data_IF_083673659629
#
_entry.id   IF_083673659629
#
_cell.length_a   1.000
_cell.length_b   1.000
_cell.length_c   1.000
_cell.angle_alpha   90.00
_cell.angle_beta   90.00
_cell.angle_gamma   90.00
#
_symmetry.space_group_name_H-M   'P 1'
#
loop_
_entity.id
_entity.type
_entity.pdbx_description
1 polymer ?
#
# COMPACT_ATOMS: atom_id res chain seq x y z
N UNK A 1 9.67 54.72 35.82
CA UNK A 1 8.32 54.70 35.16
C UNK A 1 7.78 53.80 36.56
N UNK A 2 6.83 54.47 37.28
CA UNK A 2 5.79 53.48 38.31
C UNK A 2 4.38 53.32 36.53
N UNK A 3 4.24 52.16 36.32
CA UNK A 3 2.97 51.17 36.21
C UNK A 3 1.84 51.79 36.58
N UNK A 4 0.87 52.39 36.38
CA UNK A 4 -0.59 52.38 37.02
C UNK A 4 -0.78 50.93 37.06
N UNK A 5 -1.49 50.44 38.73
CA UNK A 5 -2.00 49.50 38.81
C UNK A 5 -2.72 48.42 37.96
N UNK A 6 -3.86 49.40 37.20
CA UNK A 6 -4.68 48.57 36.73
C UNK A 6 -3.92 48.00 35.10
N UNK A 7 -3.00 48.72 34.40
CA UNK A 7 -1.85 48.05 33.56
C UNK A 7 -1.17 47.03 34.11
N UNK A 8 -0.65 46.88 35.10
CA UNK A 8 -0.39 45.40 35.65
C UNK A 8 -1.05 44.76 35.72
N UNK A 9 -1.76 44.64 36.00
CA UNK A 9 -3.51 43.75 36.19
C UNK A 9 -3.50 43.48 34.63
N UNK A 10 -3.42 44.24 33.80
CA UNK A 10 -3.90 43.70 32.43
C UNK A 10 -2.46 43.02 31.86
N UNK A 11 -1.45 43.36 32.54
CA UNK A 11 -0.27 42.58 31.70
C UNK A 11 -0.55 41.23 32.48
N UNK A 12 -0.71 41.24 33.78
CA UNK A 12 -0.85 39.53 34.37
C UNK A 12 -1.83 38.69 34.08
N UNK A 13 -3.00 39.27 33.31
CA UNK A 13 -4.14 38.62 32.47
C UNK A 13 -3.74 38.76 31.29
N UNK A 14 -3.69 38.90 30.34
CA UNK A 14 -3.24 39.25 29.05
C UNK A 14 -2.07 38.16 28.45
N UNK A 15 -1.03 38.38 29.27
CA UNK A 15 0.41 37.83 29.37
C UNK A 15 -0.44 36.21 28.80
N UNK A 16 -0.59 35.32 30.13
CA UNK A 16 -0.73 34.11 30.25
C UNK A 16 -1.95 33.94 28.47
N UNK A 17 -2.96 34.66 28.47
CA UNK A 17 -4.07 34.52 27.30
C UNK A 17 -3.40 34.48 25.93
N UNK A 18 -2.62 35.15 25.98
CA UNK A 18 -1.55 35.36 24.58
C UNK A 18 -0.93 34.01 24.68
N UNK A 19 0.07 33.54 25.13
CA UNK A 19 0.62 32.28 25.33
C UNK A 19 -0.58 31.29 25.25
N UNK A 20 -1.78 31.21 25.89
CA UNK A 20 -2.14 29.76 25.92
C UNK A 20 -2.87 29.99 24.80
N UNK A 21 -3.26 31.40 23.82
CA UNK A 21 -3.82 31.41 22.36
C UNK A 21 -2.37 30.41 21.42
N UNK A 22 -1.08 31.07 21.85
CA UNK A 22 -0.11 30.81 21.07
C UNK A 22 -0.19 29.10 20.82
N UNK A 23 -0.04 28.81 22.37
CA UNK A 23 0.10 27.35 22.73
C UNK A 23 -1.32 26.56 22.02
N UNK A 24 -2.24 26.91 22.06
CA UNK A 24 -3.08 25.90 21.18
C UNK A 24 -3.52 26.26 19.65
N UNK A 25 -2.76 27.51 19.13
CA UNK A 25 -2.61 27.17 18.11
C UNK A 25 -1.08 26.46 17.29
N UNK A 26 0.01 26.27 18.50
CA UNK A 26 0.37 25.36 17.82
C UNK A 26 0.21 24.07 18.25
N UNK A 27 0.00 23.86 19.06
CA UNK A 27 -1.08 22.40 19.15
C UNK A 27 -1.68 21.94 18.30
N UNK A 28 -2.83 23.14 17.71
CA UNK A 28 -3.43 22.63 16.43
C UNK A 28 -2.92 21.75 15.17
N UNK A 29 -1.70 23.36 14.86
CA UNK A 29 -0.89 22.77 13.91
C UNK A 29 -0.14 21.55 13.99
N UNK A 30 0.21 21.10 15.31
CA UNK A 30 1.61 19.89 15.10
C UNK A 30 -0.01 18.65 14.76
N UNK A 31 -0.92 18.89 15.78
CA UNK A 31 -2.15 18.02 15.59
C UNK A 31 -2.20 17.91 14.16
N UNK A 32 -2.67 18.62 13.09
CA UNK A 32 -2.45 18.56 11.82
C UNK A 32 -1.52 17.77 10.70
N UNK A 33 -0.32 18.27 11.33
CA UNK A 33 0.95 17.97 10.83
C UNK A 33 0.82 16.21 11.10
N UNK A 34 1.23 16.00 12.81
CA UNK A 34 0.93 14.59 12.36
C UNK A 34 0.04 13.48 11.69
N UNK A 35 -1.26 14.14 11.86
CA UNK A 35 -2.90 13.73 10.70
C UNK A 35 -2.14 13.03 9.48
N UNK A 36 -1.83 14.15 9.14
CA UNK A 36 -0.98 14.04 7.57
C UNK A 36 0.13 13.73 7.37
N UNK A 37 1.03 12.96 8.68
CA UNK A 37 2.11 12.23 8.40
C UNK A 37 1.90 10.39 8.65
N UNK A 38 0.38 10.39 9.86
CA UNK A 38 0.10 9.02 9.94
C UNK A 38 -0.67 8.61 8.77
N UNK A 39 -1.85 9.35 7.80
CA UNK A 39 -2.21 9.10 6.74
C UNK A 39 -1.03 8.88 5.78
N UNK A 40 -0.34 9.28 5.14
CA UNK A 40 1.03 9.01 4.47
C UNK A 40 1.52 7.84 4.88
N UNK A 41 1.84 7.53 6.20
CA UNK A 41 2.71 6.18 6.64
C UNK A 41 1.07 4.74 6.03
N UNK A 42 -0.04 5.31 6.79
CA UNK A 42 -0.98 4.23 7.01
C UNK A 42 -0.50 3.92 5.22
N UNK A 43 -0.54 4.90 4.16
CA UNK A 43 -0.59 4.94 2.94
C UNK A 43 0.16 3.54 2.34
N UNK A 44 1.48 4.04 2.50
CA UNK A 44 2.81 3.51 2.09
C UNK A 44 2.75 1.97 2.73
N UNK A 45 2.08 1.88 3.88
CA UNK A 45 1.86 0.56 4.46
C UNK A 45 0.87 0.15 3.57
N UNK A 46 -0.66 0.24 3.33
CA UNK A 46 -1.20 -0.42 2.54
C UNK A 46 -0.51 -1.07 1.31
N UNK A 47 0.01 0.30 0.50
CA UNK A 47 0.73 -0.25 -0.55
C UNK A 47 2.10 -1.69 -0.59
N UNK A 48 2.58 -1.55 0.45
CA UNK A 48 3.60 -2.26 0.48
C UNK A 48 2.91 -4.11 0.72
N UNK A 49 2.11 -3.61 1.57
CA UNK A 49 1.12 -5.05 1.99
C UNK A 49 0.45 -5.44 1.14
N UNK A 50 0.41 -5.02 -0.11
CA UNK A 50 -0.59 -5.41 -1.18
C UNK A 50 0.40 -5.55 -2.37
N UNK A 51 1.66 -5.76 -2.15
CA UNK A 51 2.53 -5.97 -2.80
C UNK A 51 3.42 -7.14 -2.21
N UNK A 52 3.39 -7.25 -1.30
CA UNK A 52 4.18 -8.68 -0.71
C UNK A 52 2.98 -9.18 -0.39
N UNK A 53 1.71 -9.28 -0.45
CA UNK A 53 0.36 -10.13 -0.73
C UNK A 53 0.60 -10.39 -2.15
N UNK A 54 0.92 -10.10 -3.44
CA UNK A 54 1.16 -10.45 -4.28
C UNK A 54 1.98 -11.08 -5.12
N UNK A 55 3.36 -10.80 -4.32
CA UNK A 55 4.79 -11.76 -4.53
C UNK A 55 4.22 -12.78 -3.60
N UNK A 56 3.86 -12.91 -2.72
CA UNK A 56 3.43 -14.46 -1.63
C UNK A 56 2.23 -15.08 -2.71
N UNK A 57 1.59 -14.41 -3.93
CA UNK A 57 0.34 -15.06 -4.42
C UNK A 57 1.01 -15.69 -5.53
N UNK A 58 2.07 -14.72 -6.33
CA UNK A 58 2.72 -15.22 -7.00
C UNK A 58 3.69 -16.33 -6.96
N UNK A 59 4.33 -16.50 -5.95
CA UNK A 59 5.44 -17.46 -5.30
C UNK A 59 4.52 -18.67 -5.37
N UNK A 60 3.30 -19.23 -4.80
CA UNK A 60 2.33 -20.07 -4.29
C UNK A 60 1.69 -20.31 -5.82
N UNK A 61 1.46 -19.73 -6.79
CA UNK A 61 0.45 -19.91 -7.83
C UNK A 61 1.81 -20.61 -8.91
N UNK A 62 3.11 -20.25 -8.77
CA UNK A 62 4.56 -20.66 -9.37
C UNK A 62 4.56 -22.22 -8.75
N UNK A 63 4.94 -22.05 -7.55
CA UNK A 63 4.76 -23.07 -6.78
C UNK A 63 4.08 -24.71 -6.99
N UNK A 64 3.02 -24.21 -7.05
CA UNK A 64 1.86 -25.06 -7.24
C UNK A 64 2.06 -25.61 -8.99
N UNK A 65 2.16 -24.82 -9.71
CA UNK A 65 2.24 -25.33 -11.37
C UNK A 65 3.42 -26.33 -10.94
N UNK A 66 4.90 -26.10 -10.71
CA UNK A 66 6.07 -26.81 -10.55
C UNK A 66 5.50 -27.96 -10.15
N UNK A 67 4.56 -28.08 -8.75
CA UNK A 67 4.22 -29.46 -8.14
C UNK A 67 3.46 -30.44 -8.77
N UNK A 68 2.46 -29.08 -9.52
CA UNK A 68 1.36 -30.04 -10.43
C UNK A 68 2.50 -30.79 -11.70
N UNK A 69 3.13 -30.41 -12.02
CA UNK A 69 4.03 -30.93 -13.61
C UNK A 69 4.68 -31.85 -13.08
N UNK A 70 5.46 -31.78 -11.63
CA UNK A 70 6.32 -33.10 -10.82
C UNK A 70 5.53 -34.22 -10.57
N UNK A 71 4.16 -33.98 -9.90
CA UNK A 71 3.15 -35.05 -9.42
C UNK A 71 2.24 -35.58 -10.47
N UNK A 72 1.79 -34.96 -11.80
CA UNK A 72 1.58 -35.61 -12.89
C UNK A 72 -0.24 -35.43 -12.74
N UNK A 73 -0.84 -35.41 -11.23
CA UNK A 73 -1.98 -36.05 -10.79
C UNK A 73 -2.82 -34.62 -11.42
N UNK A 74 -2.55 -33.78 -11.86
CA UNK A 74 -3.66 -32.66 -11.88
C UNK A 74 -4.53 -32.41 -10.76
N UNK A 75 -4.29 -32.66 -10.11
CA UNK A 75 -4.76 -32.49 -8.37
C UNK A 75 -4.66 -30.66 -7.97
N UNK A 76 -3.62 -30.41 -8.56
CA UNK A 76 -3.14 -28.86 -8.30
C UNK A 76 -3.51 -28.00 -9.37
N UNK A 77 -3.87 -28.14 -10.22
CA UNK A 77 -4.59 -27.27 -11.31
C UNK A 77 -5.21 -26.01 -11.15
N UNK A 78 -6.60 -26.62 -10.25
CA UNK A 78 -7.74 -25.54 -9.83
C UNK A 78 -7.04 -24.51 -8.93
N UNK A 79 -5.94 -25.36 -7.78
CA UNK A 79 -5.12 -24.21 -7.05
C UNK A 79 -4.39 -23.37 -7.62
N UNK A 80 -3.23 -23.99 -8.54
CA UNK A 80 -2.43 -22.84 -9.47
C UNK A 80 -3.99 -21.57 -10.10
N UNK A 81 -5.17 -21.86 -10.74
CA UNK A 81 -5.81 -21.34 -11.16
C UNK A 81 -6.31 -20.09 -10.09
N UNK A 82 -6.88 -20.61 -8.82
CA UNK A 82 -7.06 -19.43 -7.55
C UNK A 82 -6.84 -18.70 -7.69
N UNK A 83 -4.93 -18.99 -7.84
CA UNK A 83 -4.13 -18.25 -6.85
C UNK A 83 -3.61 -16.83 -8.25
N UNK A 84 -3.98 -17.45 -9.41
CA UNK A 84 -3.48 -16.64 -10.64
C UNK A 84 -4.86 -15.73 -11.12
N UNK A 85 -6.32 -16.12 -10.44
CA UNK A 85 -7.36 -15.01 -10.51
C UNK A 85 -7.06 -14.11 -9.59
N UNK A 86 -6.39 -14.36 -8.35
CA UNK A 86 -6.33 -13.38 -7.26
C UNK A 86 -4.91 -12.81 -7.21
N UNK A 87 -4.11 -13.02 -8.55
CA UNK A 87 -3.12 -11.79 -8.96
C UNK A 87 -4.06 -10.70 -9.27
N UNK A 88 -4.82 -11.17 -10.48
CA UNK A 88 -5.86 -9.94 -11.14
C UNK A 88 -6.18 -9.13 -9.80
N UNK A 89 -6.93 -9.79 -8.78
CA UNK A 89 -7.42 -9.22 -7.91
C UNK A 89 -6.42 -8.10 -7.19
N UNK A 90 -5.04 -8.72 -6.78
CA UNK A 90 -4.12 -7.65 -6.23
C UNK A 90 -3.64 -6.58 -7.32
N UNK A 91 -3.16 -7.00 -8.96
CA UNK A 91 -3.31 -6.07 -9.72
C UNK A 91 -4.49 -4.85 -9.73
N UNK A 92 -5.72 -5.34 -9.42
CA UNK A 92 -7.22 -4.13 -9.39
C UNK A 92 -7.17 -3.24 -8.29
N UNK A 93 -6.71 -3.84 -6.81
CA UNK A 93 -6.42 -3.51 -5.76
C UNK A 93 -5.09 -2.22 -6.16
N UNK A 94 -3.70 -2.89 -6.67
CA UNK A 94 -2.62 -1.78 -6.49
C UNK A 94 -3.32 -0.68 -7.98
N UNK A 95 -3.77 -1.03 -8.82
CA UNK A 95 -4.17 0.34 -9.66
C UNK A 95 -5.32 1.02 -8.99
N UNK A 96 -5.99 0.84 -8.11
CA UNK A 96 -7.18 1.59 -7.26
C UNK A 96 -6.44 2.02 -5.94
N UNK A 97 -5.26 2.06 -5.91
CA UNK A 97 -4.49 2.93 -4.68
C UNK A 97 -4.15 4.56 -5.55
N UNK A 98 -4.66 5.58 -5.04
CA UNK A 98 -4.20 6.49 -5.16
C UNK A 98 -2.79 6.73 -5.29
N UNK A 99 -2.04 7.23 -6.35
CA UNK A 99 -0.60 7.70 -5.94
C UNK A 99 -0.55 9.32 -5.05
N UNK A 100 0.10 9.00 -4.13
CA UNK A 100 0.60 10.55 -3.45
C UNK A 100 1.28 11.47 -4.40
N UNK A 101 2.70 10.51 -5.45
CA UNK A 101 2.84 11.21 -6.45
C UNK A 101 4.02 10.73 -7.55
N UNK A 102 4.18 10.97 -8.35
CA UNK A 102 4.77 10.59 -9.78
C UNK A 102 5.44 9.66 -9.76
N UNK A 103 6.33 9.16 -8.83
CA UNK A 103 7.27 8.07 -8.86
C UNK A 103 6.44 6.86 -7.84
N UNK A 104 5.69 7.50 -7.15
CA UNK A 104 5.11 5.87 -6.55
C UNK A 104 3.83 5.71 -7.18
N UNK A 105 3.20 6.58 -8.16
CA UNK A 105 2.64 5.66 -9.11
C UNK A 105 3.12 5.21 -10.58
N UNK A 106 4.12 5.58 -11.10
CA UNK A 106 5.47 5.11 -12.07
C UNK A 106 5.61 3.53 -11.56
N UNK A 107 5.86 3.17 -9.78
CA UNK A 107 6.35 2.67 -9.02
C UNK A 107 4.90 1.39 -9.49
N UNK A 108 3.81 1.53 -9.21
CA UNK A 108 2.77 0.76 -8.65
C UNK A 108 2.75 0.62 -10.38
N UNK A 109 2.59 0.95 -11.62
CA UNK A 109 2.77 0.74 -12.89
C UNK A 109 3.48 -0.09 -13.14
N UNK A 110 5.04 0.07 -12.95
CA UNK A 110 6.03 -0.73 -13.23
C UNK A 110 4.99 -1.90 -12.63
N UNK A 111 4.99 -2.60 -11.94
CA UNK A 111 4.80 -3.75 -10.69
C UNK A 111 3.85 -3.93 -11.14
N UNK A 112 2.43 -3.71 -11.63
CA UNK A 112 1.17 -3.86 -12.26
C UNK A 112 1.84 -4.88 -13.78
N UNK A 113 2.76 -3.88 -14.37
CA UNK A 113 3.21 -4.51 -15.69
C UNK A 113 3.98 -5.95 -15.87
N UNK A 114 4.37 -5.71 -14.60
CA UNK A 114 5.08 -6.88 -14.21
C UNK A 114 4.09 -8.41 -14.06
N UNK A 115 3.25 -7.96 -13.05
CA UNK A 115 2.03 -8.90 -12.88
C UNK A 115 1.58 -9.13 -14.11
N UNK A 116 1.17 -8.37 -14.98
CA UNK A 116 0.36 -8.39 -16.47
C UNK A 116 1.68 -9.47 -17.46
N UNK A 117 2.81 -8.97 -17.58
CA UNK A 117 3.92 -10.15 -18.22
C UNK A 117 3.66 -11.86 -17.43
N UNK A 118 3.80 -11.55 -16.22
CA UNK A 118 3.95 -13.13 -15.84
C UNK A 118 2.34 -13.93 -15.65
N UNK A 119 1.36 -12.65 -15.69
CA UNK A 119 -0.03 -14.11 -16.56
C UNK A 119 -0.03 -14.60 -17.51
N UNK A 120 0.51 -13.35 -18.90
CA UNK A 120 0.61 -13.82 -20.16
C UNK A 120 1.85 -15.17 -20.02
N UNK A 121 2.94 -14.84 -19.30
CA UNK A 121 3.76 -16.21 -19.49
C UNK A 121 3.66 -17.28 -18.89
N UNK A 122 2.45 -16.99 -17.77
CA UNK A 122 2.04 -18.27 -16.71
C UNK A 122 0.76 -18.98 -17.93
N UNK A 123 0.54 -17.94 -18.65
CA UNK A 123 -0.88 -18.42 -19.70
C UNK A 123 -0.33 -19.37 -21.28
N UNK A 124 0.63 -19.07 -21.34
CA UNK A 124 1.67 -19.50 -22.30
C UNK A 124 2.33 -20.63 -21.86
N UNK A 125 2.73 -21.01 -20.34
CA UNK A 125 3.52 -22.24 -19.66
C UNK A 125 2.20 -23.63 -19.83
N UNK A 126 1.24 -23.06 -19.01
CA UNK A 126 0.40 -23.90 -19.09
C UNK A 126 0.09 -24.40 -20.38
N UNK A 127 -0.36 -23.66 -21.27
CA UNK A 127 -0.69 -23.99 -23.03
C UNK A 127 0.10 -24.91 -23.45
N UNK A 128 1.91 -25.14 -22.88
CA UNK A 128 2.76 -25.99 -22.99
C UNK A 128 2.64 -27.31 -22.47
N UNK A 129 2.62 -26.68 -21.02
CA UNK A 129 2.08 -28.16 -20.14
C UNK A 129 0.88 -29.21 -20.72
N UNK A 130 0.06 -28.51 -20.91
CA UNK A 130 -1.58 -29.24 -21.13
C UNK A 130 -1.74 -29.97 -22.65
N UNK A 131 -0.34 -29.19 -23.47
CA UNK A 131 -0.17 -29.96 -25.03
C UNK A 131 0.49 -31.77 -24.20
N UNK A 132 1.93 -31.29 -24.10
CA UNK A 132 2.24 -32.34 -23.56
C UNK A 132 1.82 -33.66 -22.58
N UNK A 133 0.49 -33.58 -21.41
CA UNK A 133 -0.49 -34.84 -21.09
C UNK A 133 -0.85 -35.33 -21.95
N UNK A 134 -0.86 -34.32 -23.49
CA UNK A 134 -1.62 -35.58 -24.58
C UNK A 134 -1.22 -36.42 -25.65
N UNK A 135 0.32 -36.68 -25.38
CA UNK A 135 0.78 -37.69 -26.14
C UNK A 135 1.33 -38.81 -25.03
#
# INVERSE_FOLDING_TARGET
>A
MQLRLSTKGYILIGLPLIFELIFVSILIFTQAQLERAYAKEIHARAIADTINTGLATLLKSLGYLILDNVSREGALENQSQSYFHDLNKVRDRLLALEADNDTERKNIEEFADLVDRLLVEFESVRKAVGKDKNL
#
